data_IF_989938182404
#
_entry.id   IF_989938182404
#
_cell.length_a   1.000
_cell.length_b   1.000
_cell.length_c   1.000
_cell.angle_alpha   90.00
_cell.angle_beta   90.00
_cell.angle_gamma   90.00
#
_symmetry.space_group_name_H-M   'P 1'
#
loop_
_entity.id
_entity.type
_entity.pdbx_description
1 polymer ?
#
# COMPACT_ATOMS: atom_id res chain seq x y z
N UNK A 1 -0.69 -18.75 13.10
CA UNK A 1 0.24 -17.27 12.44
C UNK A 1 -0.54 -16.05 13.24
N UNK A 2 -0.17 -15.63 14.17
CA UNK A 2 -0.75 -14.46 14.47
C UNK A 2 0.51 -13.17 14.15
N UNK A 3 0.11 -12.10 13.43
CA UNK A 3 1.13 -11.32 12.96
C UNK A 3 0.65 -11.22 14.40
N UNK A 4 1.78 -9.92 15.28
CA UNK A 4 1.81 -9.16 16.39
C UNK A 4 0.25 -8.71 16.59
N UNK A 5 -0.36 -8.65 18.10
CA UNK A 5 -1.84 -7.97 17.44
C UNK A 5 -2.42 -6.68 16.26
N UNK A 6 -2.82 -6.98 15.59
CA UNK A 6 -3.07 -5.86 14.53
C UNK A 6 -3.06 -4.78 15.18
N UNK A 7 -3.90 -4.54 16.19
CA UNK A 7 -3.85 -2.81 17.15
C UNK A 7 -2.77 -2.54 17.71
N UNK A 8 -1.62 -2.99 17.65
CA UNK A 8 -0.02 -2.01 17.69
C UNK A 8 0.45 -1.96 16.05
N UNK A 9 -0.04 -2.09 15.12
CA UNK A 9 0.72 -1.21 14.48
C UNK A 9 0.06 -0.02 13.41
N UNK A 10 1.47 0.88 13.80
CA UNK A 10 1.38 2.10 13.59
C UNK A 10 0.93 2.30 11.78
N UNK A 11 1.64 1.70 11.65
CA UNK A 11 1.85 0.96 9.19
C UNK A 11 1.62 -0.22 9.20
N UNK A 12 0.37 -0.74 8.33
CA UNK A 12 0.46 -1.84 7.90
C UNK A 12 0.15 -1.50 6.04
N UNK A 13 1.15 -2.01 5.18
CA UNK A 13 0.96 -2.39 3.83
C UNK A 13 1.34 -3.66 3.49
N UNK A 14 0.76 -3.97 2.16
CA UNK A 14 0.88 -4.67 1.29
C UNK A 14 1.37 -4.26 0.20
N UNK A 15 2.61 -5.31 -0.37
CA UNK A 15 3.12 -4.66 -1.19
C UNK A 15 3.24 -6.53 -1.83
N UNK A 16 2.93 -5.57 -3.22
CA UNK A 16 3.14 -7.09 -4.22
C UNK A 16 4.07 -6.58 -5.81
N UNK A 17 4.90 -7.41 -6.25
CA UNK A 17 6.33 -7.34 -6.95
C UNK A 17 6.12 -8.60 -8.14
N UNK A 18 6.87 -9.00 -8.61
CA UNK A 18 7.14 -10.27 -9.41
C UNK A 18 7.65 -11.35 -8.61
N UNK A 19 7.39 -12.81 -8.62
CA UNK A 19 8.03 -13.28 -7.58
C UNK A 19 9.65 -13.47 -7.72
N UNK A 20 10.19 -12.74 -8.72
CA UNK A 20 11.61 -12.71 -8.84
C UNK A 20 12.36 -11.31 -8.38
N UNK A 21 11.71 -10.59 -8.03
CA UNK A 21 11.78 -9.39 -7.50
C UNK A 21 11.85 -9.19 -6.31
N UNK A 22 10.66 -9.89 -5.64
CA UNK A 22 10.52 -10.12 -4.05
C UNK A 22 11.74 -10.13 -3.00
N UNK A 23 12.74 -10.82 -3.28
CA UNK A 23 14.06 -10.49 -2.12
C UNK A 23 14.59 -9.49 -2.52
N UNK A 24 14.62 -8.42 -3.53
CA UNK A 24 15.06 -7.39 -3.49
C UNK A 24 14.01 -6.13 -2.84
N UNK A 25 13.04 -6.57 -2.91
CA UNK A 25 11.61 -5.35 -2.20
C UNK A 25 11.86 -5.86 -0.92
N UNK A 26 11.94 -7.00 -0.31
CA UNK A 26 11.96 -7.35 0.92
C UNK A 26 13.05 -6.57 1.51
N UNK A 27 14.44 -6.65 1.19
CA UNK A 27 15.52 -6.08 1.50
C UNK A 27 15.39 -4.31 1.93
N UNK A 28 14.60 -4.09 0.64
CA UNK A 28 14.20 -2.03 0.28
C UNK A 28 13.30 -2.08 1.37
N UNK A 29 12.68 -2.67 1.93
CA UNK A 29 11.53 -2.36 2.82
C UNK A 29 12.49 -2.48 4.10
N UNK A 30 12.87 -4.05 4.72
CA UNK A 30 13.83 -3.55 5.37
C UNK A 30 15.13 -2.41 6.21
N UNK A 31 15.13 -1.65 4.88
CA UNK A 31 15.99 -0.51 5.26
C UNK A 31 15.14 0.89 5.65
N UNK A 32 13.76 0.79 5.47
CA UNK A 32 12.69 1.93 5.58
C UNK A 32 12.58 1.80 7.16
N UNK A 33 13.07 3.03 8.02
CA UNK A 33 12.88 3.32 9.13
C UNK A 33 12.76 2.04 10.16
N UNK A 34 13.48 1.40 10.65
CA UNK A 34 13.88 0.20 11.74
C UNK A 34 13.20 -0.76 11.36
N UNK A 35 13.59 -1.98 11.88
CA UNK A 35 12.92 -3.55 11.05
C UNK A 35 11.25 -3.60 11.02
N UNK A 36 11.08 -3.66 9.80
CA UNK A 36 9.53 -4.27 9.93
C UNK A 36 9.00 -5.42 10.36
N UNK A 37 8.22 -6.24 10.52
CA UNK A 37 7.77 -7.18 10.83
C UNK A 37 7.21 -7.81 9.35
N UNK A 38 7.80 -8.70 8.66
CA UNK A 38 7.49 -9.13 7.50
C UNK A 38 6.75 -10.42 7.44
N UNK A 39 5.75 -10.61 6.68
CA UNK A 39 4.95 -11.72 5.98
C UNK A 39 5.22 -11.57 4.36
N UNK A 40 6.24 -12.57 3.84
CA UNK A 40 6.41 -13.27 2.59
C UNK A 40 5.10 -14.28 2.02
N UNK A 41 4.66 -14.40 1.05
CA UNK A 41 3.49 -15.13 0.47
C UNK A 41 4.84 -15.19 -1.04
N UNK A 42 5.93 -15.80 -1.09
CA UNK A 42 6.74 -15.80 -2.45
C UNK A 42 5.79 -16.20 -3.63
N UNK A 43 4.93 -17.08 -3.83
CA UNK A 43 4.60 -18.30 -4.90
C UNK A 43 3.48 -17.02 -5.40
N UNK A 44 3.09 -15.73 -4.84
CA UNK A 44 1.95 -15.21 -5.44
C UNK A 44 2.58 -13.47 -5.79
N UNK A 45 3.88 -13.74 -5.23
CA UNK A 45 4.87 -12.51 -5.27
C UNK A 45 4.53 -10.91 -4.32
N UNK A 46 3.01 -11.17 -3.07
CA UNK A 46 3.34 -10.81 -2.19
C UNK A 46 4.27 -10.26 -0.69
N UNK A 47 4.08 -9.25 -0.10
CA UNK A 47 5.00 -9.34 1.28
C UNK A 47 4.23 -8.26 1.81
N UNK A 48 3.77 -8.53 2.93
CA UNK A 48 2.69 -7.38 4.10
C UNK A 48 4.33 -7.23 5.01
N UNK A 49 4.21 -5.73 5.20
CA UNK A 49 5.10 -5.34 6.37
C UNK A 49 4.07 -4.48 7.22
N UNK A 50 4.91 -4.72 8.78
CA UNK A 50 4.14 -3.53 9.30
C UNK A 50 5.18 -2.96 10.54
N UNK A 51 4.69 -1.86 10.58
CA UNK A 51 5.72 -0.59 11.28
C UNK A 51 5.30 -0.35 12.88
N UNK A 52 5.25 -0.64 14.06
CA UNK A 52 4.73 -0.75 14.91
C UNK A 52 5.20 0.77 15.59
N UNK A 53 5.91 1.38 14.99
CA UNK A 53 6.17 2.87 15.21
C UNK A 53 7.24 3.60 14.28
N UNK A 54 6.72 4.96 13.50
CA UNK A 54 7.85 5.29 12.97
C UNK A 54 7.34 6.92 13.19
N UNK A 55 9.04 7.47 13.56
CA UNK A 55 9.59 8.82 13.24
C UNK A 55 8.37 9.70 12.55
N UNK A 56 8.58 9.52 11.45
CA UNK A 56 7.60 10.40 10.03
C UNK A 56 7.28 9.15 9.29
N UNK A 57 5.69 9.00 9.83
CA UNK A 57 5.16 7.93 8.65
C UNK A 57 5.18 8.49 7.39
N UNK A 58 4.75 9.99 7.02
CA UNK A 58 4.67 9.97 5.57
C UNK A 58 6.09 9.99 4.47
N UNK A 59 7.05 10.65 5.30
CA UNK A 59 8.10 10.21 4.90
C UNK A 59 8.63 8.69 4.87
N UNK A 60 8.20 7.54 5.38
CA UNK A 60 8.04 6.78 5.34
C UNK A 60 7.37 6.00 4.05
N UNK A 61 6.51 6.80 3.81
CA UNK A 61 5.69 5.82 3.43
C UNK A 61 6.32 6.46 1.85
N UNK A 62 6.33 7.69 1.27
CA UNK A 62 7.02 7.97 0.33
C UNK A 62 8.20 7.03 0.18
N UNK A 63 9.42 7.21 1.02
CA UNK A 63 10.47 5.99 0.63
C UNK A 63 9.82 4.03 0.22
N UNK A 64 8.63 4.01 0.78
CA UNK A 64 8.03 2.88 0.28
C UNK A 64 7.42 2.55 -0.71
N UNK A 65 6.92 3.61 -1.45
CA UNK A 65 6.53 3.78 -2.29
C UNK A 65 7.41 3.66 -3.57
N UNK A 66 8.20 4.73 -3.55
CA UNK A 66 9.48 4.76 -4.22
C UNK A 66 10.16 3.13 -4.46
N UNK A 67 10.42 2.44 -3.45
CA UNK A 67 10.57 1.32 -3.71
C UNK A 67 10.16 -0.26 -3.93
N UNK A 68 9.20 0.30 -3.75
CA UNK A 68 8.05 -0.81 -4.63
C UNK A 68 7.88 -0.72 -6.63
N UNK A 69 7.91 1.13 -6.47
CA UNK A 69 7.91 1.19 -8.12
C UNK A 69 8.88 1.02 -8.85
N UNK A 70 10.20 1.05 -8.31
CA UNK A 70 11.82 0.39 -8.66
C UNK A 70 11.37 -1.30 -8.72
N UNK A 71 10.56 -2.19 -8.13
CA UNK A 71 10.36 -3.20 -8.40
C UNK A 71 8.85 -3.44 -9.44
N UNK A 72 8.96 -3.01 -9.99
CA UNK A 72 7.69 -2.77 -11.03
C UNK A 72 6.75 -3.18 -10.32
N UNK A 73 6.11 -3.04 -9.07
CA UNK A 73 5.01 -3.41 -7.98
C UNK A 73 3.89 -2.56 -7.57
N UNK A 74 3.50 -2.88 -6.85
CA UNK A 74 2.00 -2.15 -6.42
C UNK A 74 2.15 -2.30 -4.85
N UNK A 75 1.77 -0.68 -3.78
CA UNK A 75 1.89 -0.58 -2.84
C UNK A 75 0.18 -0.12 -1.93
N UNK A 76 -0.33 -0.99 -1.08
CA UNK A 76 -1.47 -0.90 -0.69
C UNK A 76 -1.38 -0.45 0.75
N UNK A 77 -2.02 0.52 1.36
CA UNK A 77 -2.04 0.88 2.89
C UNK A 77 -3.17 0.42 3.40
N UNK A 78 -2.55 -0.70 4.13
CA UNK A 78 -4.06 -1.34 4.59
C UNK A 78 -4.26 -0.54 6.26
N UNK A 79 -2.88 -0.42 6.73
CA UNK A 79 -3.23 0.65 7.99
C UNK A 79 -1.87 1.95 7.99
N UNK A 80 -2.49 2.96 8.21
CA UNK A 80 -1.98 4.11 8.44
C UNK A 80 -2.60 5.00 9.79
N UNK A 81 -1.73 6.22 9.96
CA UNK A 81 -2.37 7.02 11.15
C UNK A 81 -3.17 8.16 10.20
N UNK A 82 -4.38 8.58 11.06
CA UNK A 82 -5.42 9.43 11.06
C UNK A 82 -4.83 10.31 10.09
N UNK A 83 -4.45 11.35 11.25
CA UNK A 83 -3.79 12.76 10.42
C UNK A 83 -3.48 12.81 9.52
N UNK A 84 -2.50 11.96 8.90
CA UNK A 84 -1.79 11.71 7.32
C UNK A 84 -2.95 11.00 6.59
N UNK A 85 -3.99 10.16 7.30
CA UNK A 85 -4.67 9.21 5.98
C UNK A 85 -5.31 9.96 5.11
N UNK A 86 -6.12 11.04 4.91
CA UNK A 86 -6.74 12.07 4.42
C UNK A 86 -5.96 12.40 3.63
N UNK A 87 -5.14 12.87 3.53
CA UNK A 87 -3.73 13.20 2.41
C UNK A 87 -2.88 12.15 1.70
N UNK A 88 -3.35 10.88 2.02
CA UNK A 88 -2.48 10.16 1.07
C UNK A 88 -3.80 9.17 -0.13
N UNK A 89 -3.33 8.77 -0.76
CA UNK A 89 -3.94 7.81 -1.69
C UNK A 89 -3.58 6.13 -1.17
N UNK A 90 -4.66 5.55 -0.51
CA UNK A 90 -3.91 4.61 0.17
C UNK A 90 -3.62 3.40 -0.65
N UNK A 91 -4.40 3.60 -1.30
CA UNK A 91 -4.67 2.33 -2.69
C UNK A 91 -3.22 2.26 -3.58
N UNK A 92 -2.66 3.57 -3.61
CA UNK A 92 -1.50 3.56 -4.60
C UNK A 92 -1.41 4.43 -6.07
N UNK A 93 -0.87 4.98 -6.80
CA UNK A 93 -0.67 5.24 -7.86
C UNK A 93 -1.84 5.02 -9.05
N UNK A 94 -2.80 5.84 -9.36
CA UNK A 94 -3.57 5.65 -10.74
C UNK A 94 -2.32 4.71 -11.64
N UNK A 95 -3.13 3.26 -11.94
CA UNK A 95 -3.17 2.72 -13.23
C UNK A 95 -3.25 3.32 -14.47
N UNK A 96 -2.83 3.01 -15.83
CA UNK A 96 -3.04 3.22 -16.90
C UNK A 96 -4.22 2.70 -17.09
N UNK A 97 -5.47 1.62 -16.28
CA UNK A 97 -6.98 1.27 -16.65
C UNK A 97 -8.16 2.12 -15.93
N UNK A 98 -7.09 3.29 -15.30
CA UNK A 98 -8.23 4.13 -14.01
C UNK A 98 -9.41 4.59 -15.32
N UNK A 99 -9.16 4.95 -16.69
CA UNK A 99 -10.49 5.50 -17.35
C UNK A 99 -11.42 4.41 -17.63
N UNK A 100 -10.73 3.03 -17.58
CA UNK A 100 -11.97 2.11 -17.85
C UNK A 100 -12.73 2.02 -16.35
N UNK A 101 -11.82 1.87 -15.15
CA UNK A 101 -12.49 1.72 -14.39
C UNK A 101 -13.61 3.14 -14.06
N UNK A 102 -12.97 3.83 -14.17
CA UNK A 102 -13.91 5.13 -13.92
C UNK A 102 -15.19 4.73 -14.72
N UNK A 103 -15.15 4.47 -16.06
CA UNK A 103 -16.30 4.33 -17.08
C UNK A 103 -17.14 3.04 -16.66
N UNK A 104 -16.16 2.12 -15.81
CA UNK A 104 -17.02 0.88 -15.19
C UNK A 104 -18.03 1.40 -13.86
N UNK A 105 -17.65 2.06 -13.02
CA UNK A 105 -18.31 3.29 -11.71
C UNK A 105 -19.15 3.82 -12.25
N UNK A 106 -19.30 4.52 -13.43
CA UNK A 106 -20.12 5.30 -13.62
C UNK A 106 -21.33 4.34 -14.15
N UNK A 107 -21.55 3.51 -14.75
CA UNK A 107 -22.65 2.50 -14.84
C UNK A 107 -23.20 1.67 -13.79
N UNK A 108 -22.29 1.65 -12.66
CA UNK A 108 -22.96 0.95 -11.48
C UNK A 108 -23.32 2.26 -10.38
N UNK A 109 -22.74 3.47 -10.12
CA UNK A 109 -23.24 4.37 -9.48
C UNK A 109 -22.83 6.11 -10.34
N UNK A 110 -24.04 5.80 -11.04
CA UNK A 110 -24.01 7.10 -11.91
C UNK A 110 -24.11 8.40 -10.90
N UNK A 111 -24.87 8.43 -9.85
CA UNK A 111 -24.77 9.33 -9.07
C UNK A 111 -23.54 9.55 -7.87
N UNK A 112 -23.07 8.88 -7.97
CA UNK A 112 -21.59 8.83 -7.09
C UNK A 112 -21.45 8.79 -5.56
N UNK A 113 -22.56 7.92 -5.20
CA UNK A 113 -22.92 7.94 -3.76
C UNK A 113 -22.03 6.73 -3.54
N UNK A 114 -21.61 6.00 -3.48
CA UNK A 114 -20.95 4.49 -3.39
C UNK A 114 -19.32 5.38 -3.13
N UNK A 115 -19.14 5.37 -1.75
CA UNK A 115 -17.69 5.54 -1.04
C UNK A 115 -16.95 6.92 -2.19
N UNK A 116 -17.47 8.10 -2.06
CA UNK A 116 -17.00 9.24 -2.70
C UNK A 116 -15.63 9.09 -2.77
N UNK A 117 -14.67 9.26 -3.61
CA UNK A 117 -13.24 10.10 -3.32
C UNK A 117 -12.67 9.21 -2.70
N UNK A 118 -12.47 7.87 -2.09
CA UNK A 118 -11.87 6.88 -1.43
C UNK A 118 -11.22 6.02 -2.42
N UNK A 119 -11.75 5.92 -3.61
CA UNK A 119 -10.75 4.72 -4.54
C UNK A 119 -9.25 5.54 -5.10
N UNK A 120 -9.01 4.51 -5.91
CA UNK A 120 -7.82 5.22 -6.74
C UNK A 120 -7.76 6.62 -7.31
N UNK A 121 -7.11 6.98 -7.14
CA UNK A 121 -7.56 8.99 -8.02
C UNK A 121 -8.57 9.12 -7.97
N UNK A 122 -9.02 9.09 -6.71
CA UNK A 122 -10.35 10.06 -6.18
C UNK A 122 -11.71 9.30 -6.77
N UNK A 123 -11.70 8.19 -6.94
CA UNK A 123 -12.76 7.95 -8.23
C UNK A 123 -13.93 7.59 -6.42
#
# INVERSE_FOLDING_TARGET
MRLGSTEEAYLLCKAAALPTHLPALIESLETVDGPPHILALPTVGVVYASWPRLENAEAAIGRLRTAVTAADGSLVLERCPLDIKPRLDVFGDPPPSLDLMRRVKEQFDPKGVLSPGRYLGRL
#
